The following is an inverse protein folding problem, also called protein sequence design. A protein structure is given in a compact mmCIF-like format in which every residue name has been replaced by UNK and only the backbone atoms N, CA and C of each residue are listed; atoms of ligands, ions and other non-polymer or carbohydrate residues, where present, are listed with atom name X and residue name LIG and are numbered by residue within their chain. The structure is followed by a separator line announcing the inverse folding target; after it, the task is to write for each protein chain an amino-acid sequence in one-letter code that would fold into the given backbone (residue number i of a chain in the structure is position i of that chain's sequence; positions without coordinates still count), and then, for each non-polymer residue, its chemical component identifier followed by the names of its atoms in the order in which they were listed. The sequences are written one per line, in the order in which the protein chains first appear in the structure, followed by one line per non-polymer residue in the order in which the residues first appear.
data_IF_880049877057
#
_entry.id   IF_880049877057
#
_cell.length_a   1.000
_cell.length_b   1.000
_cell.length_c   1.000
_cell.angle_alpha   90.00
_cell.angle_beta   90.00
_cell.angle_gamma   90.00
#
_symmetry.space_group_name_H-M   'P 1'
#
loop_
_entity.id
_entity.type
_entity.pdbx_description
1 polymer ?
#
# COMPACT_ATOMS: atom_id res chain seq x y z
N UNK A 1 0.09 15.24 -2.92
CA UNK A 1 -0.62 14.86 -4.22
C UNK A 1 -1.83 15.89 -4.69
N UNK A 2 -2.99 16.32 -3.94
CA UNK A 2 -4.02 17.26 -4.78
C UNK A 2 -3.97 18.58 -5.03
N UNK A 3 -3.08 18.90 -4.01
CA UNK A 3 -2.69 20.39 -4.28
C UNK A 3 -2.14 20.62 -5.46
N UNK A 4 -1.34 19.49 -5.86
CA UNK A 4 -0.50 20.11 -7.69
C UNK A 4 -1.35 19.55 -8.20
N UNK A 5 -2.49 18.69 -8.34
CA UNK A 5 -3.03 18.39 -9.37
C UNK A 5 -4.36 18.59 -9.68
N UNK A 6 -4.82 19.43 -8.37
CA UNK A 6 -6.19 20.54 -8.48
C UNK A 6 -6.15 21.23 -9.77
N UNK A 7 -4.86 22.24 -9.71
CA UNK A 7 -5.21 23.36 -10.79
C UNK A 7 -4.91 22.63 -12.21
N UNK A 8 -4.27 21.51 -12.47
CA UNK A 8 -4.20 21.34 -13.62
C UNK A 8 -5.61 20.41 -14.13
N UNK A 9 -6.35 19.72 -13.49
CA UNK A 9 -7.50 19.12 -13.72
C UNK A 9 -8.56 20.06 -13.83
N UNK A 10 -8.37 21.46 -13.26
CA UNK A 10 -9.10 22.68 -13.61
C UNK A 10 -9.07 23.26 -14.99
N UNK A 11 -7.98 23.69 -14.69
CA UNK A 11 -7.18 24.22 -16.19
C UNK A 11 -7.39 22.86 -17.56
N UNK A 12 -7.21 21.94 -17.47
CA UNK A 12 -7.87 20.87 -18.46
C UNK A 12 -9.28 20.65 -18.41
N UNK A 13 -10.29 21.20 -17.39
CA UNK A 13 -11.46 20.99 -17.54
C UNK A 13 -12.41 22.28 -18.09
N UNK A 14 -11.67 23.83 -17.87
CA UNK A 14 -11.79 24.91 -18.52
C UNK A 14 -11.54 24.87 -19.66
N UNK A 15 -10.47 24.17 -20.18
CA UNK A 15 -10.29 24.37 -22.37
C UNK A 15 -11.03 23.30 -22.68
N UNK A 16 -11.85 22.14 -22.02
CA UNK A 16 -12.61 21.44 -22.11
C UNK A 16 -13.58 21.98 -22.95
N UNK A 17 -14.35 22.62 -21.90
CA UNK A 17 -15.75 23.51 -21.61
C UNK A 17 -15.81 24.31 -22.85
N UNK A 18 -14.25 25.20 -22.90
CA UNK A 18 -14.34 26.29 -24.04
C UNK A 18 -13.95 25.59 -25.41
N UNK A 19 -13.75 24.26 -25.67
CA UNK A 19 -13.89 23.34 -27.18
C UNK A 19 -15.32 23.19 -27.51
N UNK A 20 -16.15 22.82 -26.43
CA UNK A 20 -17.59 22.83 -26.54
C UNK A 20 -18.09 23.62 -26.78
N UNK A 21 -18.13 24.82 -26.36
CA UNK A 21 -18.61 25.91 -26.50
C UNK A 21 -18.61 27.03 -27.91
N UNK A 22 -17.33 26.58 -28.59
CA UNK A 22 -16.68 26.92 -29.74
C UNK A 22 -17.51 26.00 -30.82
N UNK A 23 -17.97 24.60 -30.72
CA UNK A 23 -18.25 23.96 -31.52
C UNK A 23 -20.03 24.14 -31.72
N UNK A 24 -20.21 24.14 -30.18
CA UNK A 24 -22.05 24.80 -30.36
C UNK A 24 -22.56 26.19 -30.56
N UNK A 25 -21.15 27.25 -31.11
CA UNK A 25 -21.54 28.55 -31.63
C UNK A 25 -21.00 28.20 -33.00
N UNK A 26 -20.87 27.34 -33.68
CA UNK A 26 -20.39 27.22 -34.68
C UNK A 26 -19.61 27.79 -34.87
N UNK A 27 -17.98 27.62 -34.41
CA UNK A 27 -16.75 29.18 -34.91
C UNK A 27 -15.84 28.41 -35.76
N UNK A 28 -15.45 28.97 -36.69
CA UNK A 28 -14.53 28.18 -37.14
C UNK A 28 -13.48 27.64 -37.51
N UNK A 29 -13.56 26.07 -38.13
CA UNK A 29 -12.32 25.22 -38.15
C UNK A 29 -11.30 25.25 -37.36
N UNK A 30 -10.37 26.49 -37.66
CA UNK A 30 -8.89 26.76 -37.48
C UNK A 30 -8.94 27.08 -36.16
N UNK A 31 -9.91 27.75 -35.23
CA UNK A 31 -10.30 28.27 -33.88
C UNK A 31 -10.56 27.05 -33.10
N UNK A 32 -11.48 25.97 -33.29
CA UNK A 32 -11.73 24.28 -32.83
C UNK A 32 -10.01 24.02 -32.76
N UNK A 33 -9.81 24.06 -33.84
CA UNK A 33 -8.47 22.99 -33.89
C UNK A 33 -7.34 23.71 -32.69
N UNK A 34 -7.28 25.38 -33.04
CA UNK A 34 -6.32 25.50 -31.91
C UNK A 34 -6.88 25.03 -30.53
N UNK A 35 -7.66 25.05 -29.93
CA UNK A 35 -8.49 24.97 -28.97
C UNK A 35 -8.55 23.59 -28.86
N UNK A 36 -9.02 22.68 -29.43
CA UNK A 36 -8.37 21.25 -29.49
C UNK A 36 -6.95 20.63 -29.20
N UNK A 37 -6.10 21.61 -30.21
CA UNK A 37 -4.40 21.62 -30.04
C UNK A 37 -3.85 21.95 -28.42
N UNK A 38 -4.44 23.02 -28.22
CA UNK A 38 -4.16 23.14 -26.75
C UNK A 38 -4.61 22.60 -25.33
N UNK A 39 -5.62 21.87 -25.50
CA UNK A 39 -6.57 21.18 -24.78
C UNK A 39 -5.48 19.75 -24.41
N UNK A 40 -5.10 19.59 -26.15
CA UNK A 40 -4.13 18.11 -25.93
C UNK A 40 -2.79 18.09 -25.21
N UNK A 41 -2.38 19.36 -25.27
CA UNK A 41 -1.25 19.66 -24.48
C UNK A 41 -1.33 20.10 -23.14
N UNK A 42 -2.56 20.23 -22.54
CA UNK A 42 -2.98 20.79 -20.93
C UNK A 42 -3.07 19.27 -20.59
N UNK A 43 -3.62 18.19 -21.44
CA UNK A 43 -3.83 16.89 -20.84
C UNK A 43 -2.44 16.01 -20.91
N UNK A 44 -1.63 16.36 -21.80
CA UNK A 44 -0.18 15.80 -21.49
C UNK A 44 0.53 16.51 -20.68
N UNK A 45 0.46 17.72 -20.46
CA UNK A 45 0.92 18.31 -18.60
C UNK A 45 0.94 17.69 -17.87
N UNK A 46 -0.87 17.49 -17.72
CA UNK A 46 -1.26 16.95 -16.37
C UNK A 46 -1.37 15.10 -16.29
N UNK A 47 -1.41 14.57 -17.07
CA UNK A 47 -0.75 13.01 -17.60
C UNK A 47 0.65 12.56 -17.09
N UNK A 48 1.68 13.54 -17.29
CA UNK A 48 2.99 13.64 -16.81
C UNK A 48 3.18 13.82 -15.53
N UNK A 49 2.53 15.07 -15.08
CA UNK A 49 2.71 15.48 -13.87
C UNK A 49 1.75 14.46 -12.60
N UNK A 50 0.93 13.68 -13.04
CA UNK A 50 0.23 12.76 -11.98
C UNK A 50 0.98 11.30 -12.58
N UNK A 51 2.06 10.78 -13.30
CA UNK A 51 3.13 10.02 -13.53
C UNK A 51 4.06 10.22 -12.63
N UNK A 52 4.62 11.56 -12.31
CA UNK A 52 5.30 11.88 -11.79
C UNK A 52 5.17 12.16 -10.12
N UNK A 53 4.15 12.29 -9.78
CA UNK A 53 3.06 12.27 -8.52
C UNK A 53 2.69 10.75 -7.83
N UNK A 54 2.73 9.73 -9.14
CA UNK A 54 1.94 8.74 -8.43
C UNK A 54 3.77 8.17 -7.86
N UNK A 55 2.62 7.58 -6.34
CA UNK A 55 3.70 7.24 -5.84
C UNK A 55 4.64 5.90 -6.64
N UNK A 56 6.11 6.21 -6.89
CA UNK A 56 6.96 5.48 -7.74
C UNK A 56 6.24 4.22 -6.95
N UNK A 57 5.35 3.17 -7.78
CA UNK A 57 5.70 1.70 -7.33
C UNK A 57 6.62 1.71 -6.57
N UNK A 58 7.15 1.38 -5.20
CA UNK A 58 8.09 0.40 -4.43
C UNK A 58 7.97 -0.77 -4.53
N UNK A 59 7.85 -1.29 -5.55
CA UNK A 59 7.76 -2.77 -6.06
C UNK A 59 9.36 -3.00 -4.98
N UNK A 60 8.84 -3.38 -3.59
CA UNK A 60 10.04 -3.78 -2.62
C UNK A 60 10.52 -4.88 -3.24
N UNK A 61 12.13 -4.45 -3.36
CA UNK A 61 13.29 -5.18 -3.64
C UNK A 61 13.31 -6.30 -2.45
N UNK A 62 12.22 -7.56 -2.77
CA UNK A 62 12.46 -8.65 -1.39
C UNK A 62 13.73 -9.09 -1.57
N UNK A 63 14.40 -9.36 -2.18
CA UNK A 63 16.00 -9.63 -1.93
C UNK A 63 16.44 -8.95 -1.06
N UNK A 64 16.77 -7.42 -1.47
CA UNK A 64 17.51 -6.43 -0.40
C UNK A 64 16.65 -6.37 0.78
N UNK A 65 15.18 -6.48 0.83
CA UNK A 65 14.32 -6.29 2.15
C UNK A 65 15.03 -7.52 2.90
N UNK A 66 14.98 -8.60 2.67
CA UNK A 66 14.77 -9.92 3.48
C UNK A 66 17.07 -10.12 3.34
N UNK A 67 17.46 -9.67 3.09
CA UNK A 67 18.98 -9.27 3.62
C UNK A 67 19.17 -8.21 4.00
N UNK A 68 18.20 -7.06 4.45
CA UNK A 68 18.70 -6.27 5.69
C UNK A 68 17.81 -7.07 6.91
N UNK A 69 16.77 -7.72 6.86
CA UNK A 69 16.20 -8.57 7.83
C UNK A 69 17.00 -9.33 8.73
N UNK A 70 17.61 -10.27 7.92
CA UNK A 70 18.80 -11.20 8.45
C UNK A 70 19.76 -10.49 9.02
N UNK A 71 20.22 -9.33 7.89
CA UNK A 71 21.70 -8.70 8.74
C UNK A 71 21.53 -7.95 9.99
N UNK A 72 20.35 -7.67 10.22
CA UNK A 72 20.18 -6.43 11.15
C UNK A 72 19.41 -7.65 12.35
N UNK A 73 19.62 -9.08 12.37
CA UNK A 73 18.53 -9.86 13.21
C UNK A 73 17.00 -9.48 13.39
N UNK A 74 16.15 -9.14 12.77
CA UNK A 74 15.20 -9.23 12.80
C UNK A 74 14.31 -10.83 13.03
N UNK A 75 14.71 -11.74 12.36
CA UNK A 75 14.14 -12.88 12.09
C UNK A 75 15.50 -14.17 11.80
N UNK A 76 15.63 -14.88 11.74
CA UNK A 76 16.48 -15.89 10.86
C UNK A 76 15.65 -17.19 10.78
N UNK A 77 16.10 -18.34 9.89
CA UNK A 77 15.96 -19.61 10.06
C UNK A 77 15.97 -20.15 11.55
N UNK A 78 15.53 -21.08 12.12
CA UNK A 78 15.70 -21.67 13.46
C UNK A 78 16.43 -22.92 13.64
N UNK A 79 17.64 -22.67 14.10
CA UNK A 79 18.62 -23.95 14.43
C UNK A 79 19.44 -24.03 13.34
N UNK A 80 20.08 -22.77 12.83
CA UNK A 80 20.68 -22.52 11.51
C UNK A 80 22.06 -23.08 11.62
N UNK A 81 22.94 -23.05 12.62
CA UNK A 81 23.78 -24.04 12.78
C UNK A 81 23.71 -25.36 12.75
N UNK A 82 22.57 -25.90 13.07
CA UNK A 82 22.51 -27.30 12.29
C UNK A 82 21.72 -27.43 10.89
N UNK A 83 22.23 -26.76 10.17
CA UNK A 83 21.44 -26.69 8.71
C UNK A 83 19.87 -26.08 8.18
N UNK A 84 19.05 -25.59 10.08
CA UNK A 84 18.20 -25.22 9.51
C UNK A 84 16.55 -25.97 9.65
N UNK A 85 15.80 -25.62 9.84
CA UNK A 85 14.26 -26.38 10.08
C UNK A 85 13.23 -25.36 8.66
N UNK A 86 12.72 -25.81 7.78
CA UNK A 86 11.74 -24.80 7.24
C UNK A 86 10.52 -25.02 7.69
N UNK A 87 10.05 -23.77 7.60
CA UNK A 87 9.18 -23.21 8.49
C UNK A 87 8.98 -22.64 10.12
N UNK A 88 10.14 -23.08 10.35
CA UNK A 88 10.53 -22.63 11.82
C UNK A 88 11.52 -21.16 11.95
N UNK A 89 11.40 -20.38 12.51
CA UNK A 89 12.59 -19.36 12.60
C UNK A 89 12.78 -18.52 14.15
N UNK A 90 13.32 -18.07 13.91
CA UNK A 90 13.74 -17.79 15.85
C UNK A 90 13.86 -15.79 15.31
N UNK A 91 13.24 -15.03 16.11
CA UNK A 91 12.80 -13.44 16.38
C UNK A 91 14.72 -13.19 16.70
N UNK A 92 15.18 -12.15 16.59
CA UNK A 92 15.83 -11.64 17.03
C UNK A 92 15.75 -10.20 17.82
N UNK A 93 16.43 -9.36 18.55
CA UNK A 93 15.81 -8.61 19.50
C UNK A 93 14.92 -7.44 18.92
N UNK A 94 15.33 -7.47 17.55
CA UNK A 94 14.35 -6.01 16.63
C UNK A 94 13.02 -6.43 16.52
N UNK A 95 13.02 -7.57 15.98
CA UNK A 95 11.85 -8.67 15.57
C UNK A 95 10.94 -9.06 16.51
N UNK A 96 11.86 -9.22 17.84
CA UNK A 96 10.87 -9.63 19.28
C UNK A 96 10.59 -8.01 19.60
N UNK A 97 11.17 -7.08 19.69
CA UNK A 97 9.90 -5.55 20.26
C UNK A 97 9.35 -5.05 18.82
N UNK A 98 9.27 -5.39 17.69
CA UNK A 98 8.03 -5.00 16.95
C UNK A 98 7.29 -6.31 16.93
N UNK A 99 7.27 -7.83 17.30
CA UNK A 99 6.27 -8.33 17.47
C UNK A 99 5.68 -7.54 18.98
N UNK A 100 6.12 -7.66 20.11
CA UNK A 100 5.17 -7.11 21.20
C UNK A 100 4.96 -5.97 21.20
N UNK A 101 5.34 -5.16 19.97
CA UNK A 101 4.65 -3.46 20.30
C UNK A 101 3.04 -3.94 19.14
N UNK A 102 3.70 -4.74 17.90
CA UNK A 102 2.31 -5.00 17.21
C UNK A 102 1.30 -5.63 18.09
N UNK A 103 1.66 -6.98 18.80
CA UNK A 103 0.76 -7.41 19.69
C UNK A 103 0.07 -6.50 20.63
N UNK A 104 1.06 -5.60 21.45
CA UNK A 104 0.38 -3.91 22.45
C UNK A 104 -0.97 -3.21 21.64
N UNK A 105 -0.36 -2.57 20.35
CA UNK A 105 -1.69 -2.15 19.97
C UNK A 105 -2.73 -3.17 19.33
N UNK A 106 -2.38 -3.87 19.57
CA UNK A 106 -3.52 -4.66 18.95
C UNK A 106 -4.08 -5.38 19.97
N UNK A 107 -4.32 -5.43 21.31
CA UNK A 107 -4.60 -5.62 22.64
C UNK A 107 -5.39 -4.49 23.06
N UNK A 108 -4.83 -3.18 22.75
CA UNK A 108 -5.03 -1.65 22.77
C UNK A 108 -6.59 -1.61 21.92
N UNK A 109 -6.16 -2.12 20.64
CA UNK A 109 -7.66 -1.61 19.60
C UNK A 109 -8.42 -2.43 19.84
N UNK A 110 -8.34 -4.38 20.17
CA UNK A 110 -9.33 -4.42 20.18
C UNK A 110 -9.91 -5.00 21.41
N UNK A 111 -9.28 -5.59 22.52
CA UNK A 111 -9.28 -6.11 23.72
C UNK A 111 -9.74 -4.94 24.57
N UNK A 112 -8.96 -3.75 24.90
CA UNK A 112 -9.33 -2.65 25.79
C UNK A 112 -10.63 -2.01 25.47
N UNK A 113 -10.70 -1.76 24.11
CA UNK A 113 -11.63 -0.75 23.49
C UNK A 113 -12.93 -1.57 22.76
N UNK A 114 -13.18 -2.69 23.16
CA UNK A 114 -14.10 -3.86 22.63
C UNK A 114 -14.52 -4.04 24.15
N UNK A 115 -13.91 -4.04 25.20
CA UNK A 115 -13.91 -5.28 26.71
C UNK A 115 -13.99 -6.49 26.59
N UNK A 116 -13.17 -6.88 25.80
CA UNK A 116 -13.21 -8.39 25.16
C UNK A 116 -12.19 -9.31 26.50
N UNK A 117 -12.97 -10.52 26.82
CA UNK A 117 -12.47 -11.32 27.41
C UNK A 117 -11.49 -12.24 27.26
N UNK A 118 -9.88 -11.50 27.39
CA UNK A 118 -8.83 -12.63 27.14
C UNK A 118 -8.45 -13.56 27.99
N UNK A 119 -8.50 -14.33 27.52
CA UNK A 119 -8.04 -15.64 28.06
C UNK A 119 -6.86 -16.71 27.12
N UNK A 120 -5.93 -17.35 28.32
CA UNK A 120 -4.70 -17.62 27.91
C UNK A 120 -5.17 -19.65 28.35
N UNK A 121 -4.81 -20.31 26.91
CA UNK A 121 -4.72 -21.56 26.53
C UNK A 121 -3.49 -22.60 26.81
N UNK A 122 -3.74 -23.68 26.85
CA UNK A 122 -2.50 -25.01 27.18
C UNK A 122 -2.12 -25.36 25.26
N UNK A 123 -0.94 -24.93 24.91
CA UNK A 123 -1.17 -25.64 23.31
C UNK A 123 -1.20 -26.71 23.36
N UNK A 124 -0.84 -27.74 24.17
CA UNK A 124 -1.08 -29.26 23.97
C UNK A 124 -1.92 -29.62 24.01
N UNK A 125 -3.09 -30.34 22.91
CA UNK A 125 -4.66 -30.52 23.01
C UNK A 125 -4.55 -31.86 22.78
N UNK A 126 -5.40 -32.92 23.70
CA UNK A 126 -5.60 -34.04 23.71
C UNK A 126 -6.37 -34.39 22.09
N UNK A 127 -6.18 -35.73 21.88
CA UNK A 127 -6.59 -36.51 20.37
C UNK A 127 -8.35 -36.12 20.47
N UNK A 128 -8.69 -36.47 21.52
CA UNK A 128 -10.20 -36.11 21.34
C UNK A 128 -11.20 -34.77 21.03
N UNK A 129 -10.55 -34.02 21.74
CA UNK A 129 -10.60 -32.67 21.50
C UNK A 129 -10.55 -31.84 20.22
N UNK A 130 -9.67 -32.74 19.51
CA UNK A 130 -9.15 -32.02 17.60
C UNK A 130 -10.02 -33.06 16.96
N UNK A 131 -11.04 -34.52 17.29
CA UNK A 131 -11.51 -35.18 16.58
C UNK A 131 -12.96 -34.73 16.58
N UNK A 132 -13.70 -33.42 17.76
CA UNK A 132 -14.73 -33.23 17.57
C UNK A 132 -14.82 -32.04 16.89
N UNK A 133 -13.41 -31.40 17.13
CA UNK A 133 -13.56 -30.46 16.18
C UNK A 133 -13.41 -30.32 14.75
N UNK A 134 -14.20 -30.60 13.65
CA UNK A 134 -13.96 -31.04 12.22
C UNK A 134 -13.34 -29.56 11.36
N UNK A 135 -12.09 -29.73 12.05
CA UNK A 135 -10.64 -28.94 11.16
C UNK A 135 -9.60 -29.87 10.05
#
# INVERSE_FOLDING_TARGET
MEEVLSPLRNAVKQQGDLVQQLKEQGAPEQEINKAVAELKARKKILEAKELALKPKDEIVDRAKMEDTLKRRFFYDQAFAIYGGVSGLYDFGPVGCALKNNILQVWRQHFIQEEQILEIDCTMLTPEPVLKYVHL
#
